data_IF_707133485741
#
_entry.id   IF_707133485741
#
_cell.length_a   1.000
_cell.length_b   1.000
_cell.length_c   1.000
_cell.angle_alpha   90.00
_cell.angle_beta   90.00
_cell.angle_gamma   90.00
#
_symmetry.space_group_name_H-M   'P 1'
#
loop_
_entity.id
_entity.type
_entity.pdbx_description
1 polymer ?
#
# COMPACT_ATOMS: atom_id res chain seq x y z
N UNK A 1 14.58 0.91 -33.78
CA UNK A 1 14.30 1.77 -32.48
C UNK A 1 13.23 1.25 -31.87
N UNK A 2 12.47 0.74 -31.98
CA UNK A 2 10.86 0.92 -30.85
C UNK A 2 11.95 0.06 -29.59
N UNK A 3 12.94 -0.80 -29.74
CA UNK A 3 13.28 -1.57 -28.49
C UNK A 3 13.75 -0.63 -27.12
N UNK A 4 14.92 0.15 -28.17
CA UNK A 4 15.28 0.88 -27.06
C UNK A 4 14.84 1.80 -25.80
N UNK A 5 13.67 2.52 -26.85
CA UNK A 5 12.62 3.14 -25.94
C UNK A 5 11.95 2.53 -24.76
N UNK A 6 11.86 1.36 -25.03
CA UNK A 6 10.54 0.25 -24.36
C UNK A 6 11.77 -0.08 -22.35
N UNK A 7 13.08 -0.21 -23.01
CA UNK A 7 14.11 -0.41 -22.13
C UNK A 7 14.31 0.93 -21.39
N UNK A 8 14.42 2.02 -21.51
CA UNK A 8 14.69 3.64 -21.17
C UNK A 8 13.16 3.66 -20.18
N UNK A 9 11.86 3.25 -20.75
CA UNK A 9 10.95 3.57 -19.94
C UNK A 9 10.74 2.72 -18.54
N UNK A 10 11.34 1.39 -18.61
CA UNK A 10 11.11 0.36 -17.86
C UNK A 10 12.27 1.09 -16.35
N UNK A 11 13.31 1.32 -17.14
CA UNK A 11 14.54 2.00 -16.16
C UNK A 11 13.84 3.54 -15.35
N UNK A 12 12.82 4.12 -16.08
CA UNK A 12 12.64 5.41 -15.33
C UNK A 12 11.59 4.62 -14.30
N UNK A 13 10.60 3.80 -14.94
CA UNK A 13 9.35 3.05 -14.12
C UNK A 13 10.45 2.97 -12.44
N UNK A 14 11.22 1.95 -13.21
CA UNK A 14 12.35 1.22 -11.50
C UNK A 14 12.68 2.17 -10.64
N UNK A 15 13.56 3.36 -11.17
CA UNK A 15 13.99 4.38 -10.54
C UNK A 15 12.94 5.08 -9.85
N UNK A 16 11.72 5.72 -10.58
CA UNK A 16 10.85 6.44 -9.96
C UNK A 16 9.76 5.64 -8.89
N UNK A 17 9.75 4.23 -9.00
CA UNK A 17 9.16 3.66 -7.73
C UNK A 17 9.50 3.42 -6.58
N UNK A 18 11.17 3.09 -6.62
CA UNK A 18 12.27 3.04 -6.05
C UNK A 18 12.73 4.27 -5.24
N UNK A 19 12.18 5.47 -5.47
CA UNK A 19 12.21 6.56 -5.31
C UNK A 19 10.86 7.11 -4.49
N UNK A 20 10.41 6.47 -4.52
CA UNK A 20 8.95 6.59 -4.37
C UNK A 20 8.43 5.87 -2.54
N UNK A 21 8.94 4.39 -3.09
CA UNK A 21 9.16 3.42 -2.10
C UNK A 21 9.82 3.93 -0.95
N UNK A 22 10.76 4.52 -0.96
CA UNK A 22 11.65 4.96 -0.14
C UNK A 22 11.61 6.15 0.90
N UNK A 23 10.37 7.23 0.12
CA UNK A 23 9.73 8.48 0.55
C UNK A 23 8.93 7.36 1.68
N UNK A 24 7.68 6.70 1.32
CA UNK A 24 6.30 6.12 1.33
C UNK A 24 6.97 5.74 3.16
N UNK A 25 8.13 4.51 3.12
CA UNK A 25 8.59 3.38 3.78
C UNK A 25 9.13 4.55 4.81
N UNK A 26 9.68 5.70 4.51
CA UNK A 26 10.48 6.84 5.80
C UNK A 26 9.16 7.23 6.17
N UNK A 27 8.43 7.47 5.58
CA UNK A 27 7.11 8.10 6.23
C UNK A 27 6.73 7.49 7.62
N UNK A 28 6.34 8.43 8.63
CA UNK A 28 6.17 8.06 10.13
C UNK A 28 4.07 7.63 9.64
N UNK A 29 3.72 7.99 8.70
CA UNK A 29 2.16 7.07 8.66
C UNK A 29 1.81 6.04 8.34
N UNK A 30 2.73 5.34 7.68
CA UNK A 30 2.52 3.31 7.33
C UNK A 30 2.78 3.52 8.96
N UNK A 31 3.96 3.76 9.77
CA UNK A 31 3.64 2.68 10.87
C UNK A 31 2.71 3.06 12.34
N UNK A 32 2.27 4.15 12.19
CA UNK A 32 0.99 4.75 12.77
C UNK A 32 -0.49 3.98 12.39
N UNK A 33 -0.56 3.74 10.65
CA UNK A 33 -1.51 2.65 10.04
C UNK A 33 -1.01 0.93 10.90
N UNK A 34 -0.17 0.67 10.71
CA UNK A 34 0.40 -0.42 10.83
C UNK A 34 0.20 -0.48 12.27
N UNK A 35 -0.04 -0.29 13.41
CA UNK A 35 0.04 -0.21 14.52
C UNK A 35 -1.47 0.21 14.96
N UNK A 36 -2.30 0.89 14.11
CA UNK A 36 -3.75 0.95 14.24
C UNK A 36 -4.53 0.00 13.74
N UNK A 37 -3.71 -0.93 13.11
CA UNK A 37 -4.71 -2.28 12.61
C UNK A 37 -4.11 -3.02 13.56
N UNK A 38 -2.78 -3.45 14.10
CA UNK A 38 -2.54 -4.71 15.24
C UNK A 38 -3.55 -4.16 15.96
N UNK A 39 -3.80 -2.93 16.63
CA UNK A 39 -4.65 -2.98 18.04
C UNK A 39 -6.04 -2.98 17.24
N UNK A 40 -6.76 -2.84 16.36
CA UNK A 40 -8.30 -3.35 15.88
C UNK A 40 -7.82 -4.88 15.95
N UNK A 41 -7.02 -5.47 15.45
CA UNK A 41 -6.98 -6.35 15.13
C UNK A 41 -7.03 -7.55 16.41
N UNK A 42 -5.74 -6.99 17.66
CA UNK A 42 -5.94 -7.54 18.54
C UNK A 42 -7.03 -7.40 19.44
N UNK A 43 -8.04 -6.34 19.23
CA UNK A 43 -9.71 -5.84 20.07
C UNK A 43 -10.21 -7.01 19.78
N UNK A 44 -10.32 -7.21 18.16
CA UNK A 44 -10.91 -8.39 17.45
C UNK A 44 -11.23 -9.87 18.09
N UNK A 45 -9.54 -9.72 18.00
CA UNK A 45 -9.34 -11.38 18.80
C UNK A 45 -9.74 -12.02 20.17
N UNK A 46 -9.69 -10.47 20.97
CA UNK A 46 -9.78 -10.63 22.31
C UNK A 46 -11.63 -10.80 22.05
N UNK A 47 -12.22 -9.79 21.52
CA UNK A 47 -13.46 -10.05 21.68
C UNK A 47 -13.69 -11.67 21.28
N UNK A 48 -13.61 -12.04 20.35
CA UNK A 48 -13.45 -13.81 19.95
C UNK A 48 -13.21 -14.93 20.79
N UNK A 49 -12.03 -14.64 21.39
CA UNK A 49 -11.49 -15.99 23.06
C UNK A 49 -13.04 -15.35 23.99
N UNK A 50 -12.84 -13.91 24.11
CA UNK A 50 -14.44 -13.61 25.54
C UNK A 50 -15.46 -14.60 24.99
N UNK A 51 -15.81 -14.63 23.59
CA UNK A 51 -17.03 -15.12 23.29
C UNK A 51 -16.84 -16.70 23.17
N UNK A 52 -15.94 -17.30 23.21
CA UNK A 52 -15.84 -18.40 23.45
C UNK A 52 -15.43 -19.02 24.69
N UNK A 53 -15.29 -18.02 25.52
CA UNK A 53 -15.09 -18.04 26.95
C UNK A 53 -16.88 -18.26 27.52
N UNK A 54 -17.56 -17.59 26.86
CA UNK A 54 -19.02 -17.59 27.49
C UNK A 54 -19.98 -17.78 27.22
N UNK A 55 -19.91 -18.45 25.20
CA UNK A 55 -20.53 -19.28 24.75
C UNK A 55 -20.03 -20.59 24.10
N UNK A 56 -20.39 -21.77 24.37
CA UNK A 56 -19.87 -22.82 24.80
C UNK A 56 -20.14 -23.28 22.88
N UNK A 57 -20.52 -22.63 21.98
CA UNK A 57 -21.21 -22.91 20.82
C UNK A 57 -20.47 -21.66 19.76
N UNK A 58 -19.70 -21.46 19.57
CA UNK A 58 -19.13 -20.89 18.17
C UNK A 58 -17.17 -21.39 17.92
N UNK A 59 -17.61 -22.35 18.06
CA UNK A 59 -15.88 -22.63 17.21
C UNK A 59 -16.12 -23.01 15.37
N UNK A 60 -15.48 -21.32 15.38
CA UNK A 60 -15.34 -21.38 13.97
C UNK A 60 -14.15 -21.90 13.52
N UNK A 61 -13.92 -21.98 12.18
CA UNK A 61 -12.85 -22.63 11.92
C UNK A 61 -11.51 -21.97 11.85
N UNK A 62 -11.98 -20.63 11.43
CA UNK A 62 -10.85 -20.00 11.18
C UNK A 62 -10.77 -18.63 12.22
N UNK A 63 -10.31 -18.71 13.47
CA UNK A 63 -10.49 -17.30 14.24
C UNK A 63 -9.53 -15.80 14.19
N UNK A 64 -8.43 -16.48 13.13
CA UNK A 64 -7.60 -15.42 12.57
C UNK A 64 -8.21 -14.74 11.37
N UNK A 65 -9.22 -15.31 10.69
CA UNK A 65 -9.36 -14.97 9.53
C UNK A 65 -10.10 -13.28 9.23
N UNK A 66 -11.13 -13.28 10.54
CA UNK A 66 -11.90 -11.66 10.96
C UNK A 66 -10.86 -11.03 11.04
N UNK A 67 -10.06 -10.95 12.09
CA UNK A 67 -9.03 -10.13 12.50
C UNK A 67 -7.99 -9.38 11.31
N UNK A 68 -7.89 -10.20 10.77
CA UNK A 68 -6.13 -10.08 9.26
C UNK A 68 -7.64 -9.14 8.58
N UNK A 69 -8.58 -10.08 7.76
CA UNK A 69 -9.67 -9.44 6.83
C UNK A 69 -9.64 -7.98 7.08
N UNK A 70 -9.82 -7.51 8.29
CA UNK A 70 -10.78 -5.94 8.87
C UNK A 70 -8.95 -5.09 9.12
N UNK A 71 -7.56 -5.74 9.46
CA UNK A 71 -6.50 -5.08 8.98
C UNK A 71 -5.98 -5.00 7.66
N UNK A 72 -6.56 -5.60 6.48
CA UNK A 72 -6.10 -5.50 4.98
C UNK A 72 -7.20 -4.35 4.58
N UNK A 73 -8.63 -4.55 5.20
CA UNK A 73 -9.44 -3.60 4.53
C UNK A 73 -8.51 -1.82 5.17
N UNK A 74 -7.89 -1.88 6.68
CA UNK A 74 -8.02 -0.31 6.87
C UNK A 74 -6.64 -0.43 6.10
N UNK A 75 -5.42 -1.08 6.03
CA UNK A 75 -4.14 -0.75 4.66
C UNK A 75 -4.46 -0.67 3.68
N UNK A 76 -5.57 -1.61 2.96
CA UNK A 76 -5.95 -0.86 1.75
C UNK A 76 -6.46 0.63 1.35
N UNK A 77 -7.30 0.47 2.01
CA UNK A 77 -7.96 2.55 2.34
C UNK A 77 -6.98 3.21 2.57
N UNK A 78 -5.82 3.20 3.41
CA UNK A 78 -4.82 3.93 3.30
C UNK A 78 -3.60 3.71 2.15
N UNK A 79 -3.54 3.04 1.67
CA UNK A 79 -3.13 2.94 -0.02
C UNK A 79 -3.59 3.77 -0.42
N UNK A 80 -4.96 3.20 -0.82
CA UNK A 80 -5.55 4.38 -1.87
C UNK A 80 -5.01 5.92 -1.48
N UNK A 81 -5.93 6.37 -0.13
CA UNK A 81 -5.73 7.28 -0.12
C UNK A 81 -3.86 8.10 0.08
N UNK A 82 -3.34 7.68 0.17
CA UNK A 82 -1.51 7.72 -0.07
C UNK A 82 -1.38 7.82 -1.49
N UNK A 83 -1.73 7.13 -2.39
CA UNK A 83 -1.76 7.52 -3.61
C UNK A 83 -2.48 8.41 -4.38
N UNK A 84 -3.70 8.58 -3.74
CA UNK A 84 -4.13 10.28 -4.22
C UNK A 84 -3.76 11.32 -4.09
N UNK A 85 -3.12 11.09 -2.53
CA UNK A 85 -2.29 12.26 -2.16
C UNK A 85 -1.15 12.73 -2.85
N UNK A 86 -0.54 11.66 -3.40
CA UNK A 86 0.77 11.67 -4.11
C UNK A 86 0.71 12.35 -5.49
N UNK A 87 -0.43 12.03 -6.11
CA UNK A 87 -0.73 11.75 -7.67
C UNK A 87 -1.24 13.84 -7.35
N UNK A 88 -1.79 13.99 -6.68
CA UNK A 88 -2.18 15.42 -6.36
C UNK A 88 -1.07 16.22 -5.99
N UNK A 89 -0.15 15.82 -4.98
CA UNK A 89 0.91 16.71 -4.59
C UNK A 89 2.23 16.53 -6.25
N UNK A 90 1.99 15.59 -6.67
CA UNK A 90 2.89 15.68 -8.29
C UNK A 90 2.36 16.87 -9.48
N UNK A 91 0.94 16.91 -9.49
CA UNK A 91 0.42 17.69 -10.36
C UNK A 91 0.48 19.13 -9.81
N UNK A 92 0.23 19.05 -8.60
CA UNK A 92 0.32 20.80 -8.40
C UNK A 92 1.93 21.00 -7.75
N UNK A 93 2.54 20.35 -7.73
CA UNK A 93 4.27 21.05 -7.65
C UNK A 93 4.82 20.84 -9.56
N UNK A 94 3.74 20.80 -10.73
CA UNK A 94 3.86 20.65 -12.04
C UNK A 94 4.95 19.76 -12.19
N UNK A 95 5.30 18.92 -11.33
CA UNK A 95 6.51 17.73 -12.11
C UNK A 95 5.98 16.95 -12.76
N UNK A 96 5.01 16.31 -12.95
CA UNK A 96 4.01 15.86 -14.14
C UNK A 96 4.20 16.41 -15.55
N UNK A 97 4.31 17.75 -15.78
CA UNK A 97 4.70 18.26 -16.83
C UNK A 97 6.02 18.05 -17.08
N UNK A 98 7.10 18.25 -16.24
CA UNK A 98 8.40 17.93 -16.28
C UNK A 98 8.36 16.55 -16.62
N UNK A 99 7.97 15.62 -16.28
CA UNK A 99 8.21 14.18 -16.20
C UNK A 99 7.54 13.71 -17.99
N UNK A 100 6.73 13.87 -18.32
CA UNK A 100 6.12 14.27 -19.66
C UNK A 100 7.18 14.69 -20.82
N UNK A 101 7.92 15.73 -20.39
CA UNK A 101 8.58 15.73 -20.97
C UNK A 101 10.46 15.28 -21.24
N UNK A 102 9.72 13.90 -20.53
CA UNK A 102 11.02 12.90 -21.16
C UNK A 102 10.51 11.97 -21.52
N UNK A 103 11.32 10.57 -22.00
CA UNK A 103 10.38 9.08 -22.31
C UNK A 103 9.16 8.67 -21.67
N UNK A 104 8.34 9.41 -20.96
CA UNK A 104 7.22 8.96 -19.81
C UNK A 104 6.00 8.80 -20.00
N UNK A 105 5.84 8.08 -20.73
CA UNK A 105 4.08 8.01 -20.96
C UNK A 105 3.05 8.29 -19.95
N UNK A 106 1.97 8.52 -20.05
CA UNK A 106 0.98 8.78 -19.02
C UNK A 106 0.83 7.14 -18.29
N UNK A 107 0.89 6.31 -19.37
CA UNK A 107 0.71 4.43 -18.97
C UNK A 107 1.68 4.18 -18.14
N UNK A 108 3.12 4.81 -18.27
CA UNK A 108 3.98 4.52 -17.50
C UNK A 108 4.46 5.11 -16.15
N UNK A 109 3.64 5.96 -16.08
CA UNK A 109 3.35 6.58 -14.72
C UNK A 109 2.52 6.35 -13.67
N UNK A 110 1.31 5.98 -14.59
CA UNK A 110 0.60 5.29 -13.39
C UNK A 110 0.76 3.67 -13.30
N UNK A 111 1.56 2.75 -13.94
CA UNK A 111 2.16 1.96 -13.80
C UNK A 111 3.07 1.74 -13.17
N UNK A 112 4.27 2.70 -12.74
CA UNK A 112 5.43 3.07 -11.41
C UNK A 112 4.38 3.53 -10.49
N UNK A 113 3.33 3.98 -10.22
CA UNK A 113 2.84 4.04 -8.86
C UNK A 113 1.91 2.98 -8.59
N UNK A 114 1.43 2.30 -9.52
CA UNK A 114 0.80 0.77 -8.76
C UNK A 114 1.70 0.10 -8.32
N UNK A 115 2.57 -0.06 -8.89
CA UNK A 115 4.31 -1.44 -9.20
C UNK A 115 4.45 -0.86 -7.23
N UNK A 116 4.25 0.42 -7.11
CA UNK A 116 4.91 1.12 -5.44
C UNK A 116 3.87 0.72 -4.33
N UNK A 117 2.67 0.93 -4.92
CA UNK A 117 1.76 0.56 -3.99
C UNK A 117 1.55 -0.79 -3.56
N UNK A 118 1.84 -2.36 -4.93
CA UNK A 118 2.13 -3.54 -4.56
C UNK A 118 3.25 -3.51 -3.60
N UNK A 119 4.22 -3.34 -4.27
CA UNK A 119 5.33 -3.37 -3.03
C UNK A 119 5.00 -3.01 -1.99
N UNK A 120 4.31 -1.68 -1.71
CA UNK A 120 4.28 -1.49 -0.18
C UNK A 120 3.44 -2.24 0.52
N UNK A 121 2.16 -2.73 -0.32
CA UNK A 121 1.48 -3.71 0.19
C UNK A 121 1.90 -4.65 0.86
N UNK A 122 3.25 -5.16 -0.13
CA UNK A 122 3.58 -6.85 0.01
C UNK A 122 4.35 -6.48 1.53
N UNK A 123 5.33 -5.59 1.52
CA UNK A 123 6.23 -5.00 2.95
C UNK A 123 5.24 -5.42 4.18
N UNK A 124 4.09 -4.63 3.93
CA UNK A 124 2.89 -4.45 4.82
C UNK A 124 2.58 -5.89 5.58
N UNK A 125 2.00 -6.57 4.69
CA UNK A 125 1.75 -7.74 4.45
C UNK A 125 2.72 -9.16 5.33
N UNK A 126 4.08 -9.02 4.77
CA UNK A 126 5.00 -9.64 5.34
C UNK A 126 5.52 -9.24 7.32
N UNK A 127 4.86 -7.73 7.64
CA UNK A 127 4.85 -7.51 8.89
C UNK A 127 4.14 -8.13 9.50
N UNK A 128 2.49 -8.03 8.96
CA UNK A 128 1.84 -8.66 9.79
C UNK A 128 1.64 -9.97 9.85
#
# INVERSE_FOLDING_TARGET
>A
MAQKGFSLSIQTIKALSKRDLYSTLRSWGIYIVAFLSFIASSFILKNYLDSIQADDILISADPLNYPLFISVIIISFYLAILSAISISREKDQGTLEVLFYGPVSSFTYILGKYIKDILTYLVMVVFF
#
